data_IF_598181906805
#
_entry.id   IF_598181906805
#
_cell.length_a   1.000
_cell.length_b   1.000
_cell.length_c   1.000
_cell.angle_alpha   90.00
_cell.angle_beta   90.00
_cell.angle_gamma   90.00
#
_symmetry.space_group_name_H-M   'P 1'
#
loop_
_entity.id
_entity.type
_entity.pdbx_description
1 polymer ?
#
# COMPACT_ATOMS: atom_id res chain seq x y z
N UNK A 1 -26.19 -20.93 -3.68
CA UNK A 1 -25.71 -20.56 -3.74
C UNK A 1 -24.70 -20.11 -3.58
N UNK A 2 -25.56 -20.50 -2.89
CA UNK A 2 -24.63 -19.54 -2.83
C UNK A 2 -23.66 -19.17 -2.92
N UNK A 3 -23.72 -19.39 -3.25
CA UNK A 3 -23.37 -19.03 -3.20
C UNK A 3 -22.48 -18.23 -2.94
N UNK A 4 -22.42 -17.89 -3.29
CA UNK A 4 -22.10 -17.53 -3.24
C UNK A 4 -21.55 -17.07 -2.78
N UNK A 5 -21.40 -17.17 -2.64
CA UNK A 5 -20.82 -17.04 -2.26
C UNK A 5 -19.93 -16.63 -2.25
N UNK A 6 -20.28 -16.59 -1.48
CA UNK A 6 -19.53 -16.10 -0.97
C UNK A 6 -18.55 -15.94 -1.56
N UNK A 7 -18.32 -15.91 -1.97
CA UNK A 7 -17.34 -15.25 -2.23
C UNK A 7 -17.16 -14.47 -2.47
N UNK A 8 -17.68 -13.59 -2.89
CA UNK A 8 -17.73 -12.49 -3.12
C UNK A 8 -16.75 -12.12 -1.60
N UNK A 9 -17.58 -12.38 -1.33
CA UNK A 9 -16.46 -12.37 0.38
C UNK A 9 -15.22 -12.17 -0.01
N UNK A 10 -14.91 -13.05 -0.48
CA UNK A 10 -13.48 -12.90 -0.62
C UNK A 10 -12.95 -11.77 -1.15
N UNK A 11 -13.82 -11.65 -2.01
CA UNK A 11 -13.14 -10.61 -2.65
C UNK A 11 -12.78 -9.07 -1.46
N UNK A 12 -13.69 -9.21 -0.62
CA UNK A 12 -13.68 -8.10 -0.05
C UNK A 12 -12.60 -8.43 0.85
N UNK A 13 -11.86 -9.28 1.30
CA UNK A 13 -10.78 -9.64 2.11
C UNK A 13 -9.66 -9.25 1.77
N UNK A 14 -8.75 -8.07 2.47
CA UNK A 14 -7.66 -7.39 2.02
C UNK A 14 -6.64 -8.71 2.24
N UNK A 15 -6.82 -9.53 3.27
CA UNK A 15 -5.84 -10.31 3.39
C UNK A 15 -5.05 -10.81 2.82
N UNK A 16 -5.59 -11.50 1.28
CA UNK A 16 -5.58 -11.57 0.41
C UNK A 16 -4.61 -11.20 -0.98
N UNK A 17 -4.71 -9.68 -0.51
CA UNK A 17 -4.07 -9.21 -1.34
C UNK A 17 -2.38 -9.16 -1.26
N UNK A 18 -1.91 -8.96 -2.52
CA UNK A 18 -0.23 -9.91 -2.69
C UNK A 18 0.67 -8.81 -2.05
N UNK A 19 1.57 -8.64 -1.19
CA UNK A 19 2.13 -7.64 -1.03
C UNK A 19 3.10 -7.16 -1.81
N UNK A 20 3.81 -5.99 -1.87
CA UNK A 20 4.61 -5.68 -2.82
C UNK A 20 5.97 -4.84 -2.42
N UNK A 21 7.11 -4.91 -3.25
CA UNK A 21 8.66 -4.45 -2.31
C UNK A 21 8.61 -3.15 -2.72
N UNK A 22 9.42 -2.79 -2.19
CA UNK A 22 9.94 -1.31 -2.15
C UNK A 22 10.10 -0.43 -3.46
N UNK A 23 10.44 -1.66 -4.42
CA UNK A 23 10.68 -0.85 -5.83
C UNK A 23 9.20 -0.92 -6.35
N UNK A 24 8.40 -1.84 -6.40
CA UNK A 24 6.61 -1.77 -7.00
C UNK A 24 5.98 -0.81 -5.97
N UNK A 25 6.31 -0.73 -4.80
CA UNK A 25 5.87 0.62 -4.12
C UNK A 25 5.86 2.00 -5.11
N UNK A 26 7.01 2.03 -4.96
CA UNK A 26 7.34 3.19 -5.73
C UNK A 26 6.87 3.58 -6.91
N UNK A 27 7.26 2.56 -7.78
CA UNK A 27 6.77 2.52 -8.92
C UNK A 27 4.84 3.53 -8.74
N UNK A 28 4.45 2.36 -8.63
CA UNK A 28 3.03 2.96 -7.39
C UNK A 28 2.88 3.90 -7.37
N UNK A 29 3.20 4.71 -6.51
CA UNK A 29 3.56 6.23 -5.74
C UNK A 29 4.09 7.23 -7.06
N UNK A 30 4.69 6.66 -7.57
CA UNK A 30 5.97 7.71 -8.54
C UNK A 30 6.39 8.44 -8.27
N UNK A 31 7.47 7.70 -7.08
CA UNK A 31 8.63 8.37 -6.80
C UNK A 31 9.80 7.58 -6.68
N UNK A 32 10.58 7.73 -6.27
CA UNK A 32 11.78 7.05 -6.07
C UNK A 32 11.95 5.75 -4.87
N UNK A 33 12.48 4.95 -5.33
CA UNK A 33 12.81 3.56 -4.20
C UNK A 33 13.40 4.53 -2.54
N UNK A 34 14.54 5.36 -3.20
CA UNK A 34 15.20 6.25 -1.90
C UNK A 34 14.11 7.11 -1.25
N UNK A 35 13.23 7.82 -1.99
CA UNK A 35 12.44 8.06 -0.90
C UNK A 35 11.63 7.72 -0.27
N UNK A 36 11.06 6.27 -0.60
CA UNK A 36 10.45 4.90 -0.22
C UNK A 36 10.91 4.39 1.44
N UNK A 37 12.31 4.21 1.17
CA UNK A 37 13.29 4.15 2.09
C UNK A 37 13.21 5.62 3.05
N UNK A 38 13.31 6.60 2.67
CA UNK A 38 13.11 7.71 3.51
C UNK A 38 11.89 7.58 4.57
N UNK A 39 10.76 7.52 4.40
CA UNK A 39 9.62 7.43 4.45
C UNK A 39 9.44 6.14 5.64
N UNK A 40 9.90 5.11 5.24
CA UNK A 40 9.92 3.87 5.87
C UNK A 40 10.57 3.90 7.38
N UNK A 41 11.83 4.73 7.07
CA UNK A 41 13.16 4.84 8.02
C UNK A 41 12.43 5.82 9.60
N UNK A 42 11.49 6.93 8.58
CA UNK A 42 10.64 7.77 9.47
C UNK A 42 9.75 7.34 10.14
N UNK A 43 9.16 6.01 9.74
CA UNK A 43 7.65 5.70 9.84
C UNK A 43 6.36 6.36 9.67
N UNK A 44 6.67 6.79 8.54
CA UNK A 44 5.57 7.61 7.69
C UNK A 44 5.00 7.10 6.50
N UNK A 45 5.02 5.48 6.57
CA UNK A 45 4.20 5.09 5.59
C UNK A 45 3.74 3.63 5.69
N UNK A 46 2.71 3.10 5.47
CA UNK A 46 1.97 1.69 6.07
C UNK A 46 3.21 0.83 5.42
N UNK A 47 3.51 -0.09 5.92
CA UNK A 47 4.49 -1.00 5.84
C UNK A 47 4.33 -2.14 6.73
N UNK A 48 5.14 -3.62 6.29
CA UNK A 48 5.41 -4.14 7.46
C UNK A 48 5.92 -4.76 7.05
N UNK A 49 7.14 -5.66 8.02
CA UNK A 49 8.40 -6.81 7.66
C UNK A 49 8.11 -8.07 7.36
N UNK A 50 8.15 -8.65 6.19
CA UNK A 50 8.27 -10.24 6.21
C UNK A 50 9.54 -11.01 6.53
N UNK A 51 9.31 -12.28 7.06
CA UNK A 51 10.44 -13.14 7.66
C UNK A 51 11.76 -12.16 8.32
N UNK A 52 11.06 -10.72 8.88
CA UNK A 52 12.01 -10.33 10.16
C UNK A 52 12.65 -8.92 9.34
N UNK A 53 12.87 -9.22 7.89
CA UNK A 53 13.54 -8.41 7.67
C UNK A 53 13.02 -7.53 6.18
N UNK A 54 12.54 -8.38 5.27
CA UNK A 54 11.82 -8.01 4.08
C UNK A 54 10.53 -6.85 4.25
N UNK A 55 11.03 -5.73 3.66
CA UNK A 55 9.86 -4.98 3.63
C UNK A 55 9.11 -4.96 3.02
N UNK A 56 7.58 -4.58 3.31
CA UNK A 56 6.37 -5.45 2.04
C UNK A 56 5.41 -4.36 2.46
N UNK A 57 5.19 -3.61 1.13
CA UNK A 57 3.56 -3.18 1.72
C UNK A 57 2.75 -3.60 0.47
N UNK A 58 1.16 -2.98 1.34
CA UNK A 58 -0.10 -3.98 0.88
C UNK A 58 -0.53 -2.16 -0.16
N UNK A 59 -0.66 -2.22 -1.50
CA UNK A 59 -0.95 -1.46 -2.14
C UNK A 59 -2.45 -0.54 -1.54
N UNK A 60 -3.37 -1.60 -1.47
CA UNK A 60 -4.53 -0.42 -0.53
C UNK A 60 -4.44 0.32 0.40
N UNK A 61 -3.49 0.01 1.48
CA UNK A 61 -2.83 0.83 2.30
C UNK A 61 -2.21 1.76 1.98
N UNK A 62 -1.13 1.89 0.63
CA UNK A 62 -0.56 2.79 -0.15
C UNK A 62 -1.92 3.87 -0.37
N UNK A 63 -2.48 3.16 -1.06
CA UNK A 63 -3.31 4.28 -2.07
C UNK A 63 -4.53 4.65 -0.87
N UNK A 64 -4.75 4.35 0.67
CA UNK A 64 -5.45 5.15 1.46
C UNK A 64 -4.82 6.13 2.36
N UNK A 65 -3.13 5.92 2.05
CA UNK A 65 -2.42 6.78 2.61
C UNK A 65 -2.14 8.02 1.49
N UNK A 66 -1.76 7.61 0.87
CA UNK A 66 -1.60 8.62 -0.68
C UNK A 66 -2.80 9.46 -0.66
N UNK A 67 -3.74 9.36 -0.67
CA UNK A 67 -4.83 10.15 -0.18
C UNK A 67 -4.59 10.80 0.90
N UNK A 68 -4.15 10.69 1.53
CA UNK A 68 -4.42 11.54 2.99
C UNK A 68 -3.51 12.86 1.84
N UNK A 69 -2.44 12.92 1.51
CA UNK A 69 -1.75 14.37 0.93
C UNK A 69 -2.77 14.75 -0.11
N UNK A 70 -4.10 14.01 -0.67
CA UNK A 70 -4.17 14.80 -2.01
C UNK A 70 -5.48 15.76 -1.90
N UNK A 71 -5.51 16.00 -0.75
CA UNK A 71 -6.55 16.60 -0.46
C UNK A 71 -6.89 18.14 -1.02
N UNK A 72 -6.34 18.96 -0.38
CA UNK A 72 -6.68 20.03 -0.70
C UNK A 72 -5.16 20.25 -1.49
N UNK A 73 -4.62 19.35 -1.58
CA UNK A 73 -3.24 20.12 -2.42
C UNK A 73 -3.44 20.26 -3.94
N UNK A 74 -4.38 19.06 -4.30
CA UNK A 74 -4.71 19.13 -5.55
C UNK A 74 -5.44 20.22 -5.97
N UNK A 75 -5.80 20.75 -4.90
CA UNK A 75 -6.62 22.16 -5.27
C UNK A 75 -5.42 23.52 -6.14
N UNK A 76 -4.77 23.28 -5.37
CA UNK A 76 -3.73 24.37 -5.53
C UNK A 76 -2.76 23.85 -6.69
N UNK A 77 -3.26 22.80 -6.12
CA UNK A 77 -1.81 21.60 -7.02
C UNK A 77 -1.88 21.96 -7.46
#
# INVERSE_FOLDING_TARGET
MMGGLSINEASSLPSFEVPVDVKEAARFLGVSPSLVYAYVERKQIPHFRMMGRAIRFRLSELESWRQQFHVNGGING
#
